data_IF_585661950199
#
_entry.id   IF_585661950199
#
_cell.length_a   1.000
_cell.length_b   1.000
_cell.length_c   1.000
_cell.angle_alpha   90.00
_cell.angle_beta   90.00
_cell.angle_gamma   90.00
#
_symmetry.space_group_name_H-M   'P 1'
#
loop_
_entity.id
_entity.type
_entity.pdbx_description
1 polymer ?
#
# COMPACT_ATOMS: atom_id res chain seq x y z
N UNK A 1 2.72 17.99 0.90
CA UNK A 1 1.81 18.05 0.29
C UNK A 1 0.20 17.99 0.69
N UNK A 2 -0.67 19.26 1.10
CA UNK A 2 -1.46 19.23 2.02
C UNK A 2 -2.60 19.93 1.36
N UNK A 3 -3.75 18.27 1.23
CA UNK A 3 -4.99 18.94 0.77
C UNK A 3 -5.47 16.81 0.17
N UNK A 4 -5.84 16.17 1.68
CA UNK A 4 -7.08 15.16 1.61
C UNK A 4 -8.53 15.90 2.19
N UNK A 5 -9.05 16.00 1.08
CA UNK A 5 -10.57 16.25 1.73
C UNK A 5 -11.56 15.11 2.47
N UNK A 6 -10.89 14.23 2.54
CA UNK A 6 -11.77 12.92 3.41
C UNK A 6 -12.15 13.22 4.42
N UNK A 7 -11.79 14.07 4.85
CA UNK A 7 -12.21 14.26 6.72
C UNK A 7 -12.81 15.73 7.24
N UNK A 8 -14.08 15.73 7.82
CA UNK A 8 -14.63 16.77 8.31
C UNK A 8 -13.77 17.18 9.40
N UNK A 9 -13.61 18.71 9.86
CA UNK A 9 -12.71 19.59 11.00
C UNK A 9 -13.18 18.87 12.40
N UNK A 10 -11.50 18.42 12.62
CA UNK A 10 -11.49 18.34 13.72
C UNK A 10 -11.64 19.14 14.82
N UNK A 11 -12.78 18.90 15.88
CA UNK A 11 -13.10 19.07 17.38
C UNK A 11 -11.97 19.46 17.79
N UNK A 12 -11.76 20.29 18.81
CA UNK A 12 -10.42 20.20 19.96
C UNK A 12 -10.18 19.16 20.63
N UNK A 13 -11.40 18.34 20.75
CA UNK A 13 -12.02 17.26 22.13
C UNK A 13 -11.44 16.37 21.36
N UNK A 14 -11.07 15.76 19.77
CA UNK A 14 -10.45 14.68 19.03
C UNK A 14 -9.38 14.55 19.14
N UNK A 15 -8.37 15.49 19.01
CA UNK A 15 -7.20 15.84 19.10
C UNK A 15 -6.04 15.15 19.83
N UNK A 16 -6.68 14.92 20.91
CA UNK A 16 -6.14 14.11 21.81
C UNK A 16 -5.89 12.93 21.77
N UNK A 17 -6.54 12.52 20.95
CA UNK A 17 -6.34 11.02 20.54
C UNK A 17 -6.30 10.73 19.37
N UNK A 18 -5.85 11.22 18.25
CA UNK A 18 -5.52 10.78 17.20
C UNK A 18 -4.37 10.22 17.16
N UNK A 19 -4.32 9.39 16.63
CA UNK A 19 -2.86 8.11 16.31
C UNK A 19 -2.70 8.66 14.57
N UNK A 20 -1.81 9.23 14.81
CA UNK A 20 -1.42 10.17 13.23
C UNK A 20 -0.44 8.83 12.82
N UNK A 21 -0.95 8.13 11.87
CA UNK A 21 0.25 6.92 11.61
C UNK A 21 0.76 7.81 10.19
N UNK A 22 1.50 7.63 10.14
CA UNK A 22 2.68 8.07 9.33
C UNK A 22 2.94 6.93 8.26
N UNK A 23 2.68 6.78 7.40
CA UNK A 23 2.89 5.50 6.26
C UNK A 23 3.87 5.81 5.37
N UNK A 24 5.00 5.33 5.05
CA UNK A 24 6.01 5.70 4.44
C UNK A 24 5.99 4.59 3.07
N UNK A 25 6.05 5.43 2.10
CA UNK A 25 5.66 4.37 1.08
C UNK A 25 7.26 4.14 0.12
N UNK A 26 7.80 2.68 -0.19
CA UNK A 26 9.01 2.59 -1.20
C UNK A 26 8.96 3.49 -2.48
N UNK A 27 9.54 3.83 -3.20
CA UNK A 27 9.70 4.03 -4.47
C UNK A 27 9.17 2.78 -5.45
N UNK A 28 8.42 2.78 -5.92
CA UNK A 28 8.02 1.74 -6.76
C UNK A 28 8.99 0.94 -7.76
N UNK A 29 9.49 -0.37 -7.65
CA UNK A 29 10.21 -1.69 -8.78
C UNK A 29 9.66 -2.25 -9.57
N UNK A 30 10.20 -1.88 -10.56
CA UNK A 30 9.72 -2.98 -11.65
C UNK A 30 9.78 -4.31 -11.06
N UNK A 31 9.12 -5.32 -12.07
CA UNK A 31 9.22 -6.90 -11.47
C UNK A 31 9.40 -7.34 -12.53
N UNK A 32 10.32 -7.82 -12.91
CA UNK A 32 10.76 -9.24 -13.90
C UNK A 32 10.19 -10.25 -13.48
N UNK A 33 9.10 -11.02 -14.68
CA UNK A 33 8.71 -11.83 -14.70
C UNK A 33 8.45 -12.60 -15.82
N UNK A 34 8.58 -14.02 -16.30
CA UNK A 34 8.90 -14.74 -17.49
C UNK A 34 7.31 -14.87 -17.85
N UNK A 35 6.08 -15.21 -17.55
CA UNK A 35 4.68 -15.71 -17.50
C UNK A 35 4.28 -15.26 -16.08
N UNK A 36 2.67 -15.79 -16.14
CA UNK A 36 1.80 -15.39 -15.31
C UNK A 36 1.43 -16.35 -13.54
N UNK A 37 2.29 -17.64 -14.08
CA UNK A 37 2.79 -18.28 -12.63
C UNK A 37 3.83 -17.73 -11.88
N UNK A 38 5.00 -17.22 -13.23
CA UNK A 38 6.38 -17.38 -12.11
C UNK A 38 5.96 -15.37 -11.41
N UNK A 39 5.25 -14.35 -11.63
CA UNK A 39 4.51 -13.31 -11.92
C UNK A 39 3.76 -14.17 -10.27
N UNK A 40 2.70 -14.58 -10.11
CA UNK A 40 2.31 -15.41 -8.99
C UNK A 40 3.03 -16.08 -7.88
N UNK A 41 4.15 -16.69 -8.13
CA UNK A 41 5.02 -16.97 -7.17
C UNK A 41 6.15 -16.39 -6.57
N UNK A 42 6.44 -14.93 -7.44
CA UNK A 42 7.01 -13.67 -6.98
C UNK A 42 6.45 -12.62 -5.80
N UNK A 43 4.75 -12.45 -5.83
CA UNK A 43 4.26 -11.63 -5.04
C UNK A 43 4.23 -12.62 -3.87
N UNK A 44 4.41 -11.74 -3.06
CA UNK A 44 4.60 -11.83 -1.48
C UNK A 44 3.27 -10.96 -0.25
N UNK A 45 2.24 -11.89 -0.35
CA UNK A 45 1.17 -11.29 0.42
C UNK A 45 1.25 -10.54 1.66
N UNK A 46 0.48 -9.66 2.32
CA UNK A 46 0.43 -8.32 3.57
C UNK A 46 1.91 -7.71 2.92
N UNK A 47 2.82 -7.98 2.06
CA UNK A 47 4.15 -6.90 1.83
C UNK A 47 3.92 -6.10 0.43
N UNK A 48 3.73 -6.60 -0.14
CA UNK A 48 3.93 -5.99 -1.51
C UNK A 48 2.54 -5.58 -2.02
N UNK A 49 2.84 -4.21 -1.63
CA UNK A 49 1.93 -3.03 -2.60
C UNK A 49 2.21 -3.56 -4.12
N UNK A 50 1.16 -3.67 -5.05
CA UNK A 50 1.28 -3.73 -6.57
C UNK A 50 0.60 -2.89 -7.16
N UNK A 51 1.23 -2.53 -8.43
CA UNK A 51 0.87 -1.31 -9.08
C UNK A 51 1.21 -2.08 -10.47
N UNK A 52 0.16 -1.96 -11.59
CA UNK A 52 -0.19 -2.63 -12.59
C UNK A 52 -0.61 -1.60 -13.77
N UNK A 53 0.21 -1.63 -14.97
CA UNK A 53 0.37 -0.84 -15.96
C UNK A 53 -0.17 -1.41 -17.38
N UNK A 54 -0.58 -1.04 -18.24
CA UNK A 54 -0.63 -1.77 -19.70
C UNK A 54 -1.54 -0.19 -20.54
N UNK A 55 -0.70 0.90 -21.04
CA UNK A 55 -0.72 1.57 -21.71
C UNK A 55 -1.12 2.54 -21.14
N UNK A 56 -2.72 2.95 -21.39
CA UNK A 56 -3.20 3.94 -20.85
C UNK A 56 -4.15 3.55 -19.20
N UNK A 57 -4.27 1.82 -19.14
CA UNK A 57 -4.63 1.46 -17.83
C UNK A 57 -3.97 1.57 -16.79
N UNK A 58 -4.18 2.23 -15.84
CA UNK A 58 -3.14 2.29 -14.59
C UNK A 58 -4.09 1.84 -13.29
N UNK A 59 -3.71 0.92 -11.93
CA UNK A 59 -4.46 0.92 -10.49
C UNK A 59 -3.28 0.18 -9.74
N UNK A 60 -3.29 0.83 -8.62
CA UNK A 60 -2.85 0.30 -8.15
C UNK A 60 -3.50 -0.76 -6.69
N UNK A 61 -3.09 -1.72 -5.59
CA UNK A 61 -3.45 -1.98 -4.26
C UNK A 61 -2.12 -1.95 -3.32
N UNK A 62 -2.63 -1.51 -1.57
CA UNK A 62 -1.70 -1.84 -1.05
C UNK A 62 -1.34 -3.05 -0.80
N UNK A 63 -0.54 -2.99 0.35
CA UNK A 63 0.06 -4.62 1.19
C UNK A 63 -0.97 -4.76 1.75
N UNK A 64 -1.93 -3.70 2.40
CA UNK A 64 -3.19 -3.97 3.53
C UNK A 64 -4.61 -4.11 2.70
N UNK A 65 -4.19 -4.82 1.55
CA UNK A 65 -5.60 -5.56 0.17
C UNK A 65 -5.42 -6.87 0.82
N UNK A 66 -4.47 -7.64 0.82
CA UNK A 66 -3.68 -9.08 1.04
C UNK A 66 -4.53 -9.52 1.89
N UNK A 67 -4.69 -8.97 3.05
CA UNK A 67 -6.07 -9.16 4.31
C UNK A 67 -7.09 -9.61 3.70
N UNK A 68 -7.78 -9.13 2.49
CA UNK A 68 -8.82 -9.40 1.87
C UNK A 68 -8.77 -10.20 0.92
N UNK A 69 -7.96 -10.34 -0.40
CA UNK A 69 -7.17 -11.15 -1.04
C UNK A 69 -6.00 -11.98 -1.21
N UNK A 70 -5.99 -12.69 -0.28
CA UNK A 70 -5.01 -13.71 0.28
C UNK A 70 -3.98 -14.57 -0.92
N UNK A 71 -5.36 -14.83 -1.91
CA UNK A 71 -4.69 -15.51 -2.69
C UNK A 71 -4.20 -14.61 -4.01
N UNK A 72 -3.04 -14.75 -4.33
CA UNK A 72 -2.20 -13.46 -5.53
C UNK A 72 -3.00 -13.63 -6.97
N UNK A 73 -3.38 -14.99 -7.38
CA UNK A 73 -4.27 -14.86 -8.13
C UNK A 73 -5.74 -14.09 -8.79
N UNK A 74 -6.47 -14.13 -7.43
CA UNK A 74 -7.72 -13.18 -6.99
C UNK A 74 -7.15 -12.11 -6.70
N UNK A 75 -6.21 -11.64 -5.75
CA UNK A 75 -5.44 -10.15 -6.05
C UNK A 75 -5.14 -9.60 -7.46
N UNK A 76 -4.56 -10.53 -8.63
CA UNK A 76 -4.28 -9.48 -9.50
C UNK A 76 -5.78 -9.79 -10.75
N UNK A 77 -6.30 -10.36 -10.51
CA UNK A 77 -7.72 -10.68 -11.34
C UNK A 77 -8.82 -9.60 -10.83
N UNK A 78 -8.50 -8.98 -9.29
CA UNK A 78 -9.43 -7.51 -9.04
C UNK A 78 -8.46 -6.60 -9.36
N UNK A 79 -7.21 -6.52 -9.09
CA UNK A 79 -6.39 -5.44 -10.03
C UNK A 79 -6.40 -5.02 -10.97
N UNK A 80 -6.62 -6.03 -11.96
CA UNK A 80 -7.15 -5.88 -13.48
C UNK A 80 -8.34 -5.15 -13.57
N UNK A 81 -9.30 -5.88 -12.76
CA UNK A 81 -10.39 -4.95 -12.53
C UNK A 81 -10.47 -3.70 -12.35
N UNK A 82 -10.24 -2.91 -11.71
CA UNK A 82 -9.53 -2.25 -10.63
C UNK A 82 -8.94 -0.96 -12.07
N UNK A 83 -8.49 -1.24 -13.09
CA UNK A 83 -7.78 -0.81 -14.42
C UNK A 83 -8.89 -0.88 -14.78
N UNK A 84 -9.70 -1.35 -14.90
CA UNK A 84 -10.69 -1.49 -15.95
C UNK A 84 -10.64 -2.20 -17.11
N UNK A 85 -9.36 -3.89 -17.13
CA UNK A 85 -9.28 -4.33 -17.74
C UNK A 85 -10.07 -5.85 -17.35
N UNK A 86 -9.37 -6.90 -18.41
CA UNK A 86 -10.19 -7.98 -18.44
C UNK A 86 -9.19 -8.61 -17.51
N UNK A 87 -10.03 -9.44 -16.47
CA UNK A 87 -9.23 -9.99 -15.12
C UNK A 87 -8.28 -10.68 -15.30
N UNK A 88 -8.08 -11.56 -16.56
CA UNK A 88 -7.13 -12.63 -17.26
C UNK A 88 -5.87 -11.81 -17.86
N UNK A 89 -5.73 -10.34 -17.49
CA UNK A 89 -5.19 -9.29 -18.96
C UNK A 89 -3.89 -9.62 -18.36
N UNK A 90 -3.42 -9.34 -16.36
CA UNK A 90 -2.43 -9.90 -16.23
C UNK A 90 -1.28 -11.04 -16.59
N UNK A 91 -1.84 -11.94 -17.20
CA UNK A 91 -1.44 -12.76 -17.90
C UNK A 91 -0.44 -12.46 -19.45
N UNK A 92 -1.02 -11.38 -19.70
CA UNK A 92 -0.07 -11.12 -20.84
C UNK A 92 1.04 -10.67 -20.45
N UNK A 93 1.87 -10.66 -22.11
CA UNK A 93 3.39 -10.04 -21.60
C UNK A 93 3.08 -8.46 -22.35
N UNK A 94 2.04 -7.67 -21.94
CA UNK A 94 2.11 -6.43 -22.66
C UNK A 94 1.40 -5.84 -21.04
N UNK A 95 1.72 -6.21 -19.83
CA UNK A 95 2.19 -5.83 -18.48
C UNK A 95 2.90 -5.04 -17.95
N UNK A 96 2.77 -4.57 -17.36
CA UNK A 96 4.05 -3.67 -16.48
C UNK A 96 3.72 -4.10 -15.08
N UNK A 97 4.68 -4.68 -14.16
CA UNK A 97 4.33 -4.83 -12.70
C UNK A 97 5.26 -4.08 -12.19
N UNK A 98 4.52 -3.64 -11.11
CA UNK A 98 6.06 -2.98 -10.21
C UNK A 98 5.63 -2.69 -8.52
N UNK A 99 6.33 -3.44 -8.08
CA UNK A 99 6.46 -3.47 -6.41
C UNK A 99 6.36 -2.41 -5.93
N UNK A 100 5.60 -1.87 -4.64
CA UNK A 100 6.15 -0.92 -3.22
C UNK A 100 6.21 -1.57 -1.97
N UNK A 101 6.79 -1.06 -1.35
CA UNK A 101 6.41 -1.53 0.76
C UNK A 101 5.78 -0.36 1.13
N UNK A 102 5.09 -0.76 2.59
CA UNK A 102 4.27 0.26 3.41
C UNK A 102 5.35 0.44 4.81
N UNK A 103 6.13 0.99 4.51
CA UNK A 103 6.80 1.38 6.44
C UNK A 103 5.72 2.40 6.89
N UNK A 104 5.27 2.03 8.05
CA UNK A 104 4.67 2.71 8.49
C UNK A 104 5.64 2.90 10.31
N UNK A 105 5.54 4.14 10.48
CA UNK A 105 5.95 4.76 11.76
C UNK A 105 4.92 4.83 12.39
N UNK A 106 5.40 4.54 13.64
CA UNK A 106 4.33 5.26 14.54
C UNK A 106 4.78 5.68 16.04
N UNK A 107 4.89 7.21 15.74
CA UNK A 107 5.41 7.73 16.68
C UNK A 107 4.91 7.27 18.26
N UNK A 108 6.12 6.63 19.06
CA UNK A 108 5.49 6.43 20.34
C UNK A 108 6.34 7.44 21.44
N UNK A 109 5.30 8.65 21.37
CA UNK A 109 5.79 9.76 22.43
C UNK A 109 6.19 9.55 23.72
N UNK A 110 7.80 9.27 23.54
CA UNK A 110 8.50 9.18 24.73
C UNK A 110 8.46 9.91 25.21
N UNK A 111 7.60 10.43 26.60
CA UNK A 111 7.68 10.88 27.76
C UNK A 111 8.75 11.69 28.01
N UNK A 112 9.00 13.36 27.54
CA UNK A 112 10.12 13.80 28.31
C UNK A 112 9.24 14.77 29.44
N UNK A 113 9.34 14.37 30.45
CA UNK A 113 9.03 15.25 31.55
C UNK A 113 9.49 14.25 33.09
N UNK A 114 10.79 14.25 33.89
CA UNK A 114 11.20 13.82 34.61
C UNK A 114 11.93 15.33 35.47
N UNK A 115 11.54 16.16 36.59
CA UNK A 115 11.98 16.85 36.96
C UNK A 115 13.11 16.52 37.69
N UNK A 116 13.98 17.80 37.84
CA UNK A 116 15.57 17.62 38.37
C UNK A 116 15.29 17.43 39.76
N UNK A 117 15.90 16.46 40.16
CA UNK A 117 15.75 16.12 41.82
C UNK A 117 17.22 17.06 42.37
N UNK A 118 16.76 18.03 43.18
CA UNK A 118 17.21 18.30 43.84
C UNK A 118 17.35 18.16 45.54
N UNK A 119 18.79 17.83 45.63
CA UNK A 119 18.79 18.08 47.27
C UNK A 119 19.38 16.41 47.81
#
# INVERSE_FOLDING_TARGET
AFNDHRFSPLSVEEFERVQIDVSILSKPVPLDYTDGQDLLTKLRPDIDGVILEKGKARATFLPQVWKQLPEPKQFMEHLCRKAGLSPRAWQGKDIEIYLYQVQSFNEETHGVDSPPQAG
#
